data_IF_287289755013
#
_entry.id   IF_287289755013
#
_cell.length_a   1.000
_cell.length_b   1.000
_cell.length_c   1.000
_cell.angle_alpha   90.00
_cell.angle_beta   90.00
_cell.angle_gamma   90.00
#
_symmetry.space_group_name_H-M   'P 1'
#
loop_
_entity.id
_entity.type
_entity.pdbx_description
1 polymer ?
#
# COMPACT_ATOMS: atom_id res chain seq x y z
N UNK A 1 -12.13 -64.54 -33.97
CA UNK A 1 -13.00 -63.76 -33.57
C UNK A 1 -12.30 -62.44 -32.47
N UNK A 2 -12.14 -61.35 -34.12
CA UNK A 2 -11.74 -60.37 -33.48
C UNK A 2 -12.47 -59.31 -32.46
N UNK A 3 -11.99 -59.15 -31.34
CA UNK A 3 -12.94 -57.90 -30.62
C UNK A 3 -12.06 -56.64 -30.57
N UNK A 4 -12.12 -55.64 -31.39
CA UNK A 4 -11.50 -54.28 -31.50
C UNK A 4 -12.08 -53.36 -30.01
N UNK A 5 -10.39 -53.06 -29.64
CA UNK A 5 -10.75 -51.89 -28.35
C UNK A 5 -9.94 -50.91 -28.91
N UNK A 6 -10.82 -50.03 -29.65
CA UNK A 6 -10.69 -48.41 -29.44
C UNK A 6 -11.89 -48.08 -29.06
N UNK A 7 -11.58 -47.37 -27.65
CA UNK A 7 -12.03 -45.88 -27.14
C UNK A 7 -11.57 -45.66 -25.65
N UNK A 8 -10.77 -44.94 -25.85
CA UNK A 8 -10.12 -44.26 -24.47
C UNK A 8 -8.90 -43.30 -24.69
N UNK A 9 -8.86 -42.49 -25.45
CA UNK A 9 -7.80 -41.65 -25.87
C UNK A 9 -8.58 -39.61 -25.89
N UNK A 10 -9.39 -39.78 -25.21
CA UNK A 10 -10.41 -37.75 -25.56
C UNK A 10 -10.68 -37.55 -24.34
N UNK A 11 -10.01 -38.53 -22.81
CA UNK A 11 -10.36 -37.77 -22.28
C UNK A 11 -9.26 -37.24 -21.13
N UNK A 12 -8.29 -37.77 -21.52
CA UNK A 12 -6.79 -37.07 -20.75
C UNK A 12 -5.81 -36.09 -21.37
N UNK A 13 -6.42 -35.53 -22.57
CA UNK A 13 -5.88 -34.42 -23.12
C UNK A 13 -6.67 -33.06 -22.82
N UNK A 14 -8.01 -33.00 -21.89
CA UNK A 14 -8.76 -32.02 -21.22
C UNK A 14 -8.52 -31.32 -20.29
N UNK A 15 -7.81 -31.99 -19.55
CA UNK A 15 -7.42 -32.43 -18.08
C UNK A 15 -5.84 -31.49 -17.81
N UNK A 16 -4.68 -31.92 -18.88
CA UNK A 16 -3.88 -31.24 -19.20
C UNK A 16 -3.79 -30.13 -19.66
N UNK A 17 -4.62 -29.61 -20.07
CA UNK A 17 -4.74 -27.66 -20.91
C UNK A 17 -4.75 -27.02 -19.88
N UNK A 18 -5.69 -27.75 -18.56
CA UNK A 18 -6.67 -27.05 -17.21
C UNK A 18 -5.56 -26.55 -16.38
N UNK A 19 -4.15 -27.67 -16.11
CA UNK A 19 -3.34 -27.63 -15.11
C UNK A 19 -2.18 -26.56 -15.88
N UNK A 20 -1.95 -26.36 -17.10
CA UNK A 20 -1.34 -25.66 -17.64
C UNK A 20 -0.84 -24.05 -17.45
N UNK A 21 -2.57 -23.68 -17.41
CA UNK A 21 -3.37 -22.10 -17.44
C UNK A 21 -3.03 -21.66 -16.04
N UNK A 22 -2.67 -22.36 -14.97
CA UNK A 22 -2.70 -21.74 -13.57
C UNK A 22 -1.78 -21.13 -13.43
N UNK A 23 -0.41 -21.03 -14.01
CA UNK A 23 0.71 -20.89 -13.71
C UNK A 23 1.18 -19.62 -14.34
N UNK A 24 0.41 -18.96 -15.71
CA UNK A 24 0.73 -17.48 -15.88
C UNK A 24 -0.68 -16.74 -15.95
N UNK A 25 -0.24 -15.44 -14.78
CA UNK A 25 -1.06 -14.87 -14.61
C UNK A 25 -2.30 -14.15 -15.74
N UNK A 26 -3.13 -13.80 -15.65
CA UNK A 26 -3.93 -12.36 -15.60
C UNK A 26 -4.74 -13.79 -17.20
N UNK A 27 -5.85 -14.12 -16.69
CA UNK A 27 -7.12 -14.39 -17.92
C UNK A 27 -8.35 -13.37 -17.18
N UNK A 28 -8.66 -12.05 -17.77
CA UNK A 28 -10.31 -11.80 -17.67
C UNK A 28 -10.74 -12.69 -18.35
N UNK A 29 -11.81 -14.08 -17.08
CA UNK A 29 -12.78 -14.27 -17.84
C UNK A 29 -14.00 -13.42 -18.14
N UNK A 30 -14.57 -13.39 -19.31
CA UNK A 30 -16.03 -12.79 -19.29
C UNK A 30 -16.69 -12.88 -17.80
N UNK A 31 -17.20 -11.52 -17.02
CA UNK A 31 -18.04 -12.47 -16.02
C UNK A 31 -19.37 -13.28 -15.99
N UNK A 32 -19.05 -14.63 -15.69
CA UNK A 32 -20.04 -15.69 -15.60
C UNK A 32 -21.01 -15.44 -14.74
N UNK A 33 -22.03 -15.91 -14.91
CA UNK A 33 -23.06 -15.94 -13.64
C UNK A 33 -22.49 -16.83 -12.23
N UNK A 34 -23.33 -16.76 -11.30
CA UNK A 34 -22.67 -17.94 -10.05
C UNK A 34 -23.27 -19.11 -10.73
N UNK A 35 -22.38 -20.22 -10.84
CA UNK A 35 -23.20 -21.72 -11.14
C UNK A 35 -24.27 -21.96 -10.16
N UNK A 36 -24.75 -22.82 -10.98
CA UNK A 36 -26.27 -23.41 -10.80
C UNK A 36 -26.30 -24.02 -9.13
N UNK A 37 -26.72 -24.23 -8.47
CA UNK A 37 -26.63 -24.57 -6.68
C UNK A 37 -25.53 -23.99 -5.92
N UNK A 38 -25.32 -22.89 -6.36
CA UNK A 38 -23.96 -21.81 -5.43
C UNK A 38 -24.75 -20.95 -4.76
N UNK A 39 -24.13 -21.13 -2.98
CA UNK A 39 -24.59 -20.30 -2.17
C UNK A 39 -23.85 -19.37 -2.29
N UNK A 40 -24.93 -17.64 -1.93
CA UNK A 40 -24.31 -16.67 -1.50
C UNK A 40 -24.87 -16.17 -0.60
N UNK A 41 -23.66 -15.34 0.29
CA UNK A 41 -23.71 -15.03 1.43
C UNK A 41 -24.14 -13.45 1.35
N UNK A 42 -23.90 -12.50 2.49
CA UNK A 42 -24.11 -11.73 2.72
C UNK A 42 -22.93 -10.39 1.76
N UNK A 43 -23.25 -9.36 1.64
CA UNK A 43 -22.47 -8.68 0.88
C UNK A 43 -21.70 -7.56 1.50
N UNK A 44 -20.87 -7.60 1.26
CA UNK A 44 -19.70 -6.52 2.34
C UNK A 44 -18.92 -6.01 0.98
N UNK A 45 -18.52 -4.90 0.70
CA UNK A 45 -18.19 -3.74 -0.50
C UNK A 45 -18.38 -3.98 -1.42
N UNK A 46 -19.67 -4.62 -1.83
CA UNK A 46 -19.92 -4.70 -2.96
C UNK A 46 -19.90 -6.06 -3.78
N UNK A 47 -19.11 -6.77 -2.94
CA UNK A 47 -18.65 -8.48 -3.16
C UNK A 47 -19.59 -9.25 -2.07
N UNK A 48 -20.19 -10.29 -2.46
CA UNK A 48 -20.50 -11.36 -1.68
C UNK A 48 -19.78 -12.35 -1.79
N UNK A 49 -19.58 -13.20 -0.89
CA UNK A 49 -19.07 -14.90 -0.93
C UNK A 49 -20.15 -15.83 -1.28
N UNK A 50 -19.32 -16.62 -2.28
CA UNK A 50 -20.02 -17.70 -2.77
C UNK A 50 -19.23 -18.89 -3.07
N UNK A 51 -19.96 -19.95 -2.70
CA UNK A 51 -19.65 -21.10 -2.08
C UNK A 51 -20.31 -22.34 -3.21
N UNK A 52 -19.26 -23.10 -3.78
CA UNK A 52 -20.10 -24.05 -4.40
C UNK A 52 -19.09 -25.78 -4.48
N UNK A 53 -19.93 -26.37 -3.44
CA UNK A 53 -18.76 -28.17 -3.64
C UNK A 53 -17.63 -28.06 -3.22
N UNK A 54 -17.47 -26.76 -2.16
CA UNK A 54 -16.57 -26.94 -0.35
C UNK A 54 -15.46 -25.59 -1.60
N UNK A 55 -15.79 -24.84 -2.40
CA UNK A 55 -14.54 -24.17 -3.21
C UNK A 55 -15.61 -22.65 -2.96
N UNK A 56 -14.39 -22.05 -2.53
CA UNK A 56 -15.15 -20.55 -2.01
C UNK A 56 -14.38 -19.54 -3.57
N UNK A 57 -15.46 -18.30 -3.82
CA UNK A 57 -15.16 -17.21 -4.21
C UNK A 57 -15.97 -16.32 -4.26
N UNK A 58 -16.12 -14.81 -5.20
CA UNK A 58 -17.03 -14.14 -5.03
C UNK A 58 -17.41 -13.62 -5.92
N UNK A 59 -19.01 -12.85 -5.78
CA UNK A 59 -19.48 -12.33 -6.93
C UNK A 59 -20.24 -10.87 -6.73
N UNK A 60 -20.48 -10.08 -8.02
CA UNK A 60 -21.27 -8.77 -7.42
C UNK A 60 -22.62 -8.94 -7.41
N UNK A 61 -23.25 -7.60 -7.35
CA UNK A 61 -24.57 -7.77 -7.10
C UNK A 61 -25.79 -8.27 -8.05
N UNK A 62 -24.90 -8.51 -9.10
CA UNK A 62 -25.69 -9.03 -10.47
C UNK A 62 -25.35 -10.40 -10.28
N UNK A 63 -24.66 -11.05 -9.22
CA UNK A 63 -24.59 -12.86 -9.45
C UNK A 63 -23.48 -12.87 -10.33
N UNK A 64 -22.68 -11.73 -10.55
CA UNK A 64 -21.55 -12.64 -11.84
C UNK A 64 -20.31 -13.18 -10.72
N UNK A 65 -19.78 -13.58 -10.91
CA UNK A 65 -18.21 -14.24 -10.73
C UNK A 65 -17.06 -13.43 -11.16
N UNK A 66 -16.76 -12.47 -9.60
CA UNK A 66 -15.67 -11.97 -9.91
C UNK A 66 -14.17 -12.03 -9.72
N UNK A 67 -14.19 -13.18 -8.76
CA UNK A 67 -13.12 -13.90 -8.09
C UNK A 67 -13.23 -15.58 -8.35
N UNK A 68 -13.55 -16.26 -9.19
CA UNK A 68 -13.23 -17.64 -9.27
C UNK A 68 -13.56 -18.70 -7.87
N UNK A 69 -14.16 -19.86 -8.01
CA UNK A 69 -14.25 -20.14 -6.79
C UNK A 69 -13.63 -21.71 -6.86
N UNK A 70 -12.23 -20.91 -6.51
CA UNK A 70 -11.18 -21.95 -5.83
C UNK A 70 -10.67 -22.33 -4.77
N UNK A 71 -11.19 -21.31 -3.40
CA UNK A 71 -10.46 -21.07 -2.02
C UNK A 71 -10.90 -21.97 -1.48
N UNK A 72 -10.35 -22.44 -0.58
CA UNK A 72 -10.77 -23.65 0.45
C UNK A 72 -11.65 -22.85 1.77
N UNK A 73 -11.12 -21.89 1.85
CA UNK A 73 -12.10 -21.00 3.08
C UNK A 73 -11.46 -19.24 2.58
N UNK A 74 -12.57 -18.74 2.90
CA UNK A 74 -12.52 -16.67 2.44
C UNK A 74 -12.82 -15.95 3.53
N UNK A 75 -12.21 -14.97 3.73
CA UNK A 75 -13.43 -13.76 4.47
C UNK A 75 -14.05 -13.04 3.78
N UNK A 76 -14.76 -12.57 4.11
CA UNK A 76 -15.46 -10.85 3.48
C UNK A 76 -14.99 -10.00 4.07
N UNK A 77 -15.07 -9.03 2.25
CA UNK A 77 -14.02 -8.05 2.11
C UNK A 77 -14.30 -6.84 3.03
N UNK A 78 -13.19 -6.28 3.75
CA UNK A 78 -12.77 -5.05 4.74
C UNK A 78 -11.61 -4.28 4.05
N UNK A 79 -11.64 -2.91 4.09
CA UNK A 79 -10.95 -2.28 3.24
C UNK A 79 -10.56 -2.19 1.92
N UNK A 80 -11.17 -3.16 0.92
CA UNK A 80 -10.34 -3.63 0.01
C UNK A 80 -9.75 -5.24 -0.55
N UNK A 81 -9.34 -5.63 0.92
CA UNK A 81 -8.53 -6.95 0.66
C UNK A 81 -9.91 -7.80 1.53
N UNK A 82 -9.30 -9.03 1.29
CA UNK A 82 -9.52 -10.11 1.80
C UNK A 82 -8.61 -11.34 2.47
N UNK A 83 -8.85 -11.99 3.27
CA UNK A 83 -7.93 -13.07 3.78
C UNK A 83 -8.33 -14.68 2.68
N UNK A 84 -7.74 -14.96 2.35
CA UNK A 84 -7.91 -16.48 1.55
C UNK A 84 -7.16 -17.80 1.71
N UNK A 85 -7.61 -19.13 1.58
CA UNK A 85 -7.13 -20.13 2.11
C UNK A 85 -6.78 -20.95 0.64
N UNK A 86 -5.53 -21.44 0.15
CA UNK A 86 -5.73 -21.88 -0.67
C UNK A 86 -4.89 -23.00 -0.71
N UNK A 87 -5.09 -24.44 -0.82
CA UNK A 87 -4.25 -25.67 -0.36
C UNK A 87 -4.04 -25.84 0.68
N UNK A 88 -4.90 -24.97 1.61
CA UNK A 88 -3.94 -24.97 3.31
C UNK A 88 -3.16 -23.88 3.39
N UNK A 89 -3.40 -22.90 2.64
CA UNK A 89 -1.71 -21.99 3.10
C UNK A 89 -2.51 -20.77 2.74
N UNK A 90 -2.44 -19.31 3.70
CA UNK A 90 -3.17 -18.28 3.69
C UNK A 90 -2.17 -17.34 2.80
N UNK A 91 -3.20 -16.31 2.48
CA UNK A 91 -2.91 -14.91 1.59
C UNK A 91 -3.74 -13.95 1.67
N UNK A 92 -3.62 -12.83 1.07
CA UNK A 92 -4.68 -11.66 1.07
C UNK A 92 -4.89 -11.52 -0.42
N UNK A 93 -6.18 -11.23 -0.80
CA UNK A 93 -6.43 -10.41 -2.33
C UNK A 93 -7.02 -9.27 -2.09
N UNK A 94 -7.15 -8.52 -3.34
CA UNK A 94 -7.69 -7.53 -3.09
C UNK A 94 -8.87 -7.91 -4.36
N UNK A 95 -10.18 -6.77 -4.15
CA UNK A 95 -11.21 -7.22 -5.00
C UNK A 95 -11.51 -7.42 -6.44
N UNK A 96 -10.37 -7.65 -7.23
CA UNK A 96 -10.02 -7.92 -8.36
C UNK A 96 -9.63 -9.13 -8.45
N UNK A 97 -8.93 -9.69 -7.31
CA UNK A 97 -8.45 -11.31 -7.24
C UNK A 97 -7.37 -11.29 -6.97
N UNK A 98 -6.55 -10.07 -7.49
CA UNK A 98 -5.09 -10.25 -7.48
C UNK A 98 -4.37 -9.93 -6.15
N UNK A 99 -3.22 -11.08 -5.96
CA UNK A 99 -3.24 -11.27 -4.77
C UNK A 99 -2.08 -9.97 -3.81
N UNK A 100 -2.39 -9.66 -2.72
CA UNK A 100 -1.14 -8.96 -1.91
C UNK A 100 -0.14 -9.86 -1.27
N UNK A 101 -0.93 -10.73 -0.65
CA UNK A 101 0.10 -11.66 0.02
C UNK A 101 -0.10 -13.04 -0.75
N UNK A 102 1.25 -13.65 -1.42
CA UNK A 102 0.61 -15.07 -1.66
C UNK A 102 0.07 -15.69 -1.38
N UNK A 103 -1.07 -17.04 -1.45
CA UNK A 103 -0.51 -17.75 -0.29
C UNK A 103 0.31 -19.39 -0.33
N UNK A 104 0.92 -18.45 0.84
CA UNK A 104 2.37 -19.66 1.34
C UNK A 104 2.63 -19.71 2.56
N UNK A 105 1.66 -18.81 3.22
CA UNK A 105 1.74 -18.66 4.99
C UNK A 105 0.72 -19.37 5.47
N UNK A 106 0.78 -20.42 6.90
CA UNK A 106 0.76 -21.14 7.24
C UNK A 106 -0.40 -20.29 8.18
N UNK A 107 -0.32 -19.25 8.86
CA UNK A 107 -0.50 -18.24 9.44
C UNK A 107 -0.46 -16.86 9.47
N UNK A 108 -1.69 -16.51 8.96
CA UNK A 108 -1.75 -14.98 8.89
C UNK A 108 -2.82 -13.99 9.62
N UNK A 109 -2.22 -13.04 10.57
CA UNK A 109 -3.34 -12.66 11.44
C UNK A 109 -2.96 -10.94 11.07
N UNK A 110 -4.34 -10.50 11.16
CA UNK A 110 -4.23 -8.85 10.81
C UNK A 110 -3.79 -8.29 12.50
N UNK A 111 -2.79 -7.29 11.92
CA UNK A 111 -2.37 -6.84 13.38
C UNK A 111 -3.08 -5.55 13.18
N UNK A 112 -2.45 -4.51 11.81
CA UNK A 112 -2.99 -2.88 11.66
C UNK A 112 -2.76 -2.39 10.14
N UNK A 113 -3.40 -2.00 9.36
CA UNK A 113 -2.67 -1.00 8.50
C UNK A 113 -2.79 -1.86 7.56
N UNK A 114 -2.40 -2.99 6.62
CA UNK A 114 -1.40 -4.10 6.03
C UNK A 114 -0.79 -5.19 6.80
N UNK A 115 -0.33 -5.00 8.21
CA UNK A 115 0.89 -5.12 9.11
C UNK A 115 0.08 -6.97 9.64
N UNK A 116 0.25 -7.57 9.34
CA UNK A 116 0.42 -9.22 9.58
C UNK A 116 1.00 -9.90 10.62
N UNK A 117 1.17 -10.49 11.36
CA UNK A 117 1.17 -11.95 11.88
C UNK A 117 1.38 -12.80 11.03
N UNK A 118 2.63 -13.48 10.85
CA UNK A 118 2.82 -13.99 9.78
C UNK A 118 3.59 -15.67 10.11
N UNK A 119 2.60 -16.66 9.97
CA UNK A 119 3.99 -17.96 10.13
C UNK A 119 3.90 -18.70 8.57
N UNK A 120 5.48 -19.47 8.59
CA UNK A 120 5.73 -20.08 7.38
C UNK A 120 6.74 -21.06 7.88
N UNK A 121 6.69 -22.71 7.91
CA UNK A 121 7.39 -23.68 7.79
C UNK A 121 7.81 -23.27 9.51
N UNK A 122 6.81 -23.31 10.37
CA UNK A 122 7.24 -23.02 11.54
C UNK A 122 7.46 -22.19 12.25
N UNK A 123 8.61 -21.13 11.80
CA UNK A 123 8.51 -19.74 12.47
C UNK A 123 7.75 -18.36 11.93
N UNK A 124 7.65 -17.82 12.81
CA UNK A 124 6.85 -17.13 13.17
C UNK A 124 7.59 -15.22 12.54
N UNK A 125 6.72 -14.30 12.35
CA UNK A 125 7.13 -13.10 11.97
C UNK A 125 6.32 -12.30 12.00
N UNK A 126 6.73 -11.03 11.18
CA UNK A 126 5.96 -9.48 10.92
C UNK A 126 5.93 -9.29 9.73
N UNK A 127 4.91 -9.68 8.86
CA UNK A 127 4.98 -9.06 6.95
C UNK A 127 3.72 -7.97 7.05
N UNK A 128 4.12 -6.75 5.83
CA UNK A 128 3.18 -5.94 5.29
C UNK A 128 2.95 -6.24 4.29
N UNK A 129 1.55 -5.71 3.64
CA UNK A 129 1.29 -5.37 2.52
C UNK A 129 1.50 -4.34 1.58
N UNK A 130 2.35 -4.11 0.84
CA UNK A 130 2.84 -3.31 -0.02
C UNK A 130 2.16 -3.51 -1.51
N UNK A 131 1.16 -2.00 -1.93
CA UNK A 131 1.00 -1.90 -3.54
C UNK A 131 1.61 -1.41 -3.87
N UNK A 132 1.36 -1.97 -5.22
CA UNK A 132 2.26 -1.21 -6.33
C UNK A 132 1.25 -0.17 -6.89
N UNK A 133 2.13 1.22 -7.04
CA UNK A 133 0.95 2.40 -7.88
C UNK A 133 0.51 1.52 -9.07
N UNK A 134 1.38 0.70 -9.56
CA UNK A 134 0.07 0.58 -11.21
C UNK A 134 -0.44 -0.53 -11.02
N UNK A 135 -1.05 -1.31 -9.68
CA UNK A 135 -1.62 -2.18 -9.69
C UNK A 135 -1.19 -3.72 -10.02
N UNK A 136 0.34 -3.59 -10.59
CA UNK A 136 1.09 -4.61 -11.06
C UNK A 136 1.00 -5.93 -10.20
N UNK A 137 0.92 -5.06 -8.79
CA UNK A 137 1.04 -6.28 -7.74
C UNK A 137 1.38 -5.87 -6.65
N UNK A 138 1.84 -6.45 -5.61
CA UNK A 138 2.18 -6.40 -4.21
C UNK A 138 3.55 -7.13 -4.31
N UNK A 139 4.56 -6.39 -3.18
CA UNK A 139 5.91 -7.62 -2.66
C UNK A 139 5.07 -7.33 -1.34
N UNK A 140 5.20 -8.97 -0.48
CA UNK A 140 5.35 -8.64 0.80
C UNK A 140 6.47 -8.24 1.46
N UNK A 141 6.39 -7.07 1.99
CA UNK A 141 6.99 -6.87 2.79
C UNK A 141 7.60 -7.66 4.36
N UNK A 142 8.74 -8.29 4.60
CA UNK A 142 9.34 -8.89 6.06
C UNK A 142 9.73 -7.84 6.50
N UNK A 143 8.68 -7.58 7.86
CA UNK A 143 9.40 -6.57 8.69
C UNK A 143 10.34 -7.30 10.00
N UNK A 144 9.79 -8.55 10.33
CA UNK A 144 10.23 -9.65 11.31
C UNK A 144 10.63 -10.80 10.59
N UNK A 145 11.90 -10.93 10.23
CA UNK A 145 11.98 -12.57 9.97
C UNK A 145 11.00 -13.71 10.52
N UNK A 146 10.67 -14.54 9.92
CA UNK A 146 10.22 -15.45 9.87
C UNK A 146 10.74 -17.00 10.75
N UNK A 147 11.27 -16.23 12.03
CA UNK A 147 12.18 -17.11 12.51
C UNK A 147 12.28 -17.01 14.16
N UNK A 148 11.12 -16.65 14.41
CA UNK A 148 10.56 -16.16 16.02
C UNK A 148 10.06 -17.65 16.52
N UNK A 149 10.00 -18.10 18.05
CA UNK A 149 9.23 -19.29 17.99
C UNK A 149 8.01 -18.99 18.76
N UNK A 150 7.75 -17.50 18.92
CA UNK A 150 6.32 -16.74 18.84
C UNK A 150 6.20 -15.31 19.13
N UNK A 151 5.23 -14.85 18.33
CA UNK A 151 4.83 -13.78 17.90
C UNK A 151 3.03 -13.52 18.24
N UNK A 152 2.99 -12.71 19.40
CA UNK A 152 1.63 -12.13 19.51
C UNK A 152 1.45 -10.46 20.15
N UNK A 153 0.37 -10.19 19.49
CA UNK A 153 -0.27 -8.65 20.41
C UNK A 153 -1.21 -8.58 21.19
N UNK A 154 -0.89 -7.82 22.07
CA UNK A 154 -1.74 -7.75 23.35
C UNK A 154 -2.15 -6.85 23.62
N UNK A 155 -3.11 -5.89 24.24
CA UNK A 155 -3.69 -4.50 24.96
C UNK A 155 -2.26 -4.51 26.19
N UNK A 156 -1.69 -3.52 26.38
CA UNK A 156 -1.25 -3.64 27.48
C UNK A 156 -1.37 -1.63 27.71
N UNK A 157 -1.86 -1.22 28.69
CA UNK A 157 -2.15 -0.28 29.46
C UNK A 157 -2.59 1.00 28.24
N UNK A 158 -3.58 0.12 27.08
CA UNK A 158 -4.24 1.29 26.45
C UNK A 158 -3.83 0.98 24.95
N UNK A 159 -2.16 0.39 25.16
CA UNK A 159 -1.91 0.38 23.59
C UNK A 159 -1.28 -0.97 23.28
N UNK A 160 -1.67 -1.34 22.07
CA UNK A 160 -1.16 -2.58 21.40
C UNK A 160 0.14 -2.79 21.51
N UNK A 161 0.33 -3.70 22.23
CA UNK A 161 1.97 -4.34 22.12
C UNK A 161 2.55 -5.77 21.33
N UNK A 162 3.26 -5.57 20.34
CA UNK A 162 3.86 -6.79 19.77
C UNK A 162 4.73 -7.48 20.80
N UNK A 163 4.89 -8.72 20.66
CA UNK A 163 6.02 -9.78 21.47
C UNK A 163 6.17 -10.98 21.11
N UNK A 164 8.01 -10.59 20.28
CA UNK A 164 8.42 -11.30 19.75
C UNK A 164 9.35 -12.39 20.68
N UNK A 165 9.16 -13.75 20.61
CA UNK A 165 9.99 -14.59 21.53
C UNK A 165 10.90 -15.81 20.53
N UNK A 166 12.08 -15.76 20.74
CA UNK A 166 12.86 -16.27 20.69
C UNK A 166 13.93 -16.99 21.70
N UNK A 167 14.00 -18.64 21.57
CA UNK A 167 14.34 -18.48 22.85
C UNK A 167 14.31 -18.34 24.17
N UNK A 168 15.39 -17.68 24.82
CA UNK A 168 14.60 -17.26 26.36
C UNK A 168 14.31 -15.85 26.21
N UNK A 169 14.90 -14.84 25.01
CA UNK A 169 14.70 -13.93 24.46
C UNK A 169 13.15 -13.23 24.23
N UNK A 170 12.80 -12.10 24.48
CA UNK A 170 11.21 -11.77 24.66
C UNK A 170 11.69 -10.09 24.69
N UNK A 171 11.22 -9.25 23.22
CA UNK A 171 11.16 -8.07 22.75
C UNK A 171 9.61 -7.74 22.70
N UNK A 172 9.35 -6.88 23.38
CA UNK A 172 8.43 -6.22 23.18
C UNK A 172 8.28 -4.91 22.51
N UNK A 173 7.26 -4.24 21.54
CA UNK A 173 7.82 -3.71 20.65
C UNK A 173 6.15 -2.68 20.61
N UNK A 174 6.02 -1.61 21.24
CA UNK A 174 4.05 -1.11 21.16
C UNK A 174 3.88 -1.19 19.45
N UNK A 175 3.02 -1.43 19.16
CA UNK A 175 2.22 -2.19 17.58
C UNK A 175 2.49 -0.41 16.88
N UNK A 176 2.15 0.86 17.41
CA UNK A 176 2.42 2.03 16.98
C UNK A 176 4.27 2.28 16.63
N UNK A 177 4.93 1.76 17.48
CA UNK A 177 6.58 1.66 16.94
C UNK A 177 6.91 0.23 16.39
N UNK A 178 6.34 -0.70 15.67
CA UNK A 178 6.35 -1.51 15.02
C UNK A 178 7.60 -0.93 14.11
N UNK A 179 7.22 -0.14 13.29
CA UNK A 179 8.05 1.02 12.28
C UNK A 179 9.82 1.37 13.49
N UNK A 180 9.63 1.06 14.37
CA UNK A 180 10.42 1.43 15.64
C UNK A 180 11.35 0.12 15.64
N UNK A 181 11.43 -0.87 14.86
CA UNK A 181 13.04 -1.11 14.76
C UNK A 181 13.47 -0.69 13.58
N UNK A 182 12.77 0.04 12.78
CA UNK A 182 13.63 0.88 11.62
C UNK A 182 13.44 2.25 12.53
N UNK A 183 13.17 2.77 13.53
CA UNK A 183 13.25 3.67 13.89
C UNK A 183 14.33 3.29 15.46
N UNK A 184 15.20 2.29 15.75
CA UNK A 184 16.81 2.08 16.09
C UNK A 184 17.40 2.77 15.09
N UNK A 185 16.90 2.83 13.83
CA UNK A 185 17.83 3.56 12.79
C UNK A 185 17.58 4.66 12.79
N UNK A 186 16.90 5.56 13.43
CA UNK A 186 16.32 6.94 13.82
C UNK A 186 15.27 7.88 13.25
N UNK A 187 14.11 6.82 12.71
CA UNK A 187 12.84 7.41 12.19
C UNK A 187 11.70 7.45 12.75
N UNK A 188 11.08 8.10 14.20
CA UNK A 188 10.15 8.91 15.10
C UNK A 188 8.55 8.27 14.09
N UNK A 189 7.92 7.20 14.79
CA UNK A 189 6.84 6.99 13.61
C UNK A 189 5.87 7.51 15.34
N UNK A 190 5.92 7.41 16.34
CA UNK A 190 5.06 8.50 16.83
C UNK A 190 4.67 9.66 17.00
N UNK A 191 4.88 10.21 16.10
CA UNK A 191 4.56 11.68 15.78
C UNK A 191 3.25 11.38 14.32
N UNK A 192 2.61 10.06 13.70
CA UNK A 192 2.02 10.25 12.76
C UNK A 192 1.00 9.05 13.49
N UNK A 193 0.66 9.25 14.36
CA UNK A 193 -0.38 8.36 15.10
C UNK A 193 -2.03 8.28 14.03
N UNK A 194 -2.52 6.75 14.05
CA UNK A 194 -3.76 6.40 13.63
C UNK A 194 -4.60 7.72 14.31
N UNK A 195 -5.30 9.00 13.83
CA UNK A 195 -6.38 9.60 14.40
C UNK A 195 -7.54 9.89 14.24
N UNK A 196 -8.22 9.11 12.95
CA UNK A 196 -9.61 9.06 12.54
C UNK A 196 -10.03 7.82 12.71
N UNK A 197 -10.39 6.90 13.00
CA UNK A 197 -10.70 5.66 13.26
C UNK A 197 -11.28 4.88 12.36
N UNK A 198 -12.00 5.78 10.90
CA UNK A 198 -12.36 4.78 9.98
C UNK A 198 -12.55 5.86 8.32
N UNK A 199 -12.60 5.36 7.59
CA UNK A 199 -12.36 5.89 6.33
C UNK A 199 -13.24 6.35 5.91
N UNK A 200 -14.00 8.06 5.68
CA UNK A 200 -15.38 8.72 5.48
C UNK A 200 -15.29 7.89 4.12
N UNK A 201 -16.68 7.69 3.63
CA UNK A 201 -17.27 6.91 2.57
C UNK A 201 -16.93 8.19 0.98
N UNK A 202 -15.48 7.95 0.79
CA UNK A 202 -15.78 8.93 -0.31
C UNK A 202 -16.08 8.66 -1.43
N UNK A 203 -17.16 9.02 -2.03
CA UNK A 203 -18.12 8.45 -3.02
C UNK A 203 -17.14 8.11 -4.63
N UNK A 204 -15.63 8.60 -5.01
CA UNK A 204 -15.20 8.63 -5.67
C UNK A 204 -13.63 7.81 -5.65
N UNK A 205 -13.78 7.06 -4.43
CA UNK A 205 -12.89 6.31 -4.13
C UNK A 205 -13.48 4.59 -4.01
N UNK A 206 -13.52 3.91 -5.05
CA UNK A 206 -13.65 2.47 -4.64
C UNK A 206 -12.62 1.43 -3.79
N UNK A 207 -13.29 0.52 -3.11
CA UNK A 207 -12.13 -0.31 -2.44
C UNK A 207 -11.23 -1.36 -3.85
N UNK A 208 -11.46 -1.29 -4.77
CA UNK A 208 -11.02 -1.98 -6.05
C UNK A 208 -9.70 -0.90 -6.28
N UNK A 209 -9.69 0.24 -5.71
CA UNK A 209 -8.91 1.37 -6.90
C UNK A 209 -7.37 0.83 -5.81
N UNK A 210 -6.60 0.53 -6.90
CA UNK A 210 -5.06 0.43 -6.10
C UNK A 210 -4.30 1.35 -5.51
N UNK A 211 -5.16 3.09 -5.30
CA UNK A 211 -4.87 3.75 -4.41
C UNK A 211 -5.38 3.71 -2.69
N UNK A 212 -6.92 3.06 -3.02
CA UNK A 212 -8.30 2.90 -1.88
C UNK A 212 -7.26 2.85 -0.16
N UNK A 213 -6.03 1.67 -0.40
CA UNK A 213 -5.32 1.71 1.12
C UNK A 213 -4.68 2.90 1.17
N UNK A 214 -4.31 3.85 0.07
CA UNK A 214 -3.50 4.91 0.60
C UNK A 214 -4.06 6.11 1.04
N UNK A 215 -4.88 6.31 0.76
CA UNK A 215 -6.11 7.47 0.74
C UNK A 215 -6.43 7.16 2.83
N UNK A 216 -6.59 5.84 3.03
CA UNK A 216 -7.32 5.78 4.10
C UNK A 216 -5.82 5.93 5.49
N UNK A 217 -4.70 5.26 4.64
CA UNK A 217 -3.99 5.67 5.71
C UNK A 217 -3.55 7.23 5.65
N UNK A 218 -3.32 7.77 4.61
CA UNK A 218 -3.24 9.48 4.92
C UNK A 218 -4.10 10.21 5.29
N UNK A 219 -5.58 9.68 4.91
CA UNK A 219 -6.11 10.22 5.63
C UNK A 219 -6.48 9.85 7.55
N UNK A 220 -6.35 8.57 7.65
CA UNK A 220 -6.38 8.28 9.17
C UNK A 220 -5.17 8.82 9.68
N UNK A 221 -3.88 9.15 9.03
CA UNK A 221 -2.88 10.26 9.69
C UNK A 221 -2.84 11.50 9.66
N UNK A 222 -4.30 12.02 9.27
CA UNK A 222 -4.66 13.35 9.16
C UNK A 222 -3.87 14.04 8.14
N UNK A 223 -2.51 13.54 7.05
CA UNK A 223 -1.47 13.99 6.01
C UNK A 223 -2.77 14.34 5.28
N UNK A 224 -3.99 13.98 4.40
CA UNK A 224 -5.16 14.28 3.73
C UNK A 224 -6.65 14.68 4.22
N UNK A 225 -7.08 15.05 3.09
CA UNK A 225 -8.85 15.47 3.62
C UNK A 225 -9.45 15.48 2.09
N UNK A 226 -11.11 14.92 2.17
CA UNK A 226 -11.77 14.67 0.90
C UNK A 226 -11.60 16.16 0.38
N UNK A 227 -11.94 17.02 -0.93
CA UNK A 227 -11.78 18.29 -1.72
C UNK A 227 -13.74 18.53 -1.08
N UNK A 228 -14.37 17.91 -0.77
CA UNK A 228 -15.40 18.38 -0.20
C UNK A 228 -16.70 17.67 -0.69
N UNK A 229 -17.99 17.82 -0.76
CA UNK A 229 -19.06 16.61 -0.81
C UNK A 229 -18.92 15.07 -1.18
N UNK A 230 -18.30 14.79 -0.08
CA UNK A 230 -17.86 13.76 0.48
C UNK A 230 -16.71 12.88 -0.77
N UNK A 231 -16.13 13.68 -1.65
CA UNK A 231 -15.10 13.00 -2.66
C UNK A 231 -13.37 13.31 -2.44
N UNK A 232 -12.89 12.70 -2.64
CA UNK A 232 -11.48 13.01 -2.51
C UNK A 232 -10.81 13.20 -3.85
N UNK A 233 -11.55 13.19 -4.79
CA UNK A 233 -10.26 13.22 -6.43
C UNK A 233 -9.27 12.99 -6.64
N UNK A 234 -9.36 11.56 -6.49
CA UNK A 234 -7.94 10.70 -6.50
C UNK A 234 -7.19 10.87 -7.83
N UNK A 235 -7.67 11.31 -8.67
CA UNK A 235 -7.08 11.98 -10.60
C UNK A 235 -6.82 13.08 -10.60
N UNK A 236 -7.14 13.52 -9.74
CA UNK A 236 -7.03 15.06 -9.71
C UNK A 236 -5.54 15.50 -9.07
N UNK A 237 -4.84 16.20 -10.40
CA UNK A 237 -3.63 16.56 -10.46
C UNK A 237 -3.15 17.33 -9.30
N UNK A 238 -2.40 17.29 -8.22
CA UNK A 238 -1.54 18.09 -7.14
C UNK A 238 -0.84 19.22 -7.25
N UNK A 239 -1.36 20.47 -6.93
CA UNK A 239 -1.48 21.55 -7.21
C UNK A 239 0.46 22.07 -6.15
N UNK A 240 0.98 23.09 -6.87
CA UNK A 240 2.19 23.44 -5.91
C UNK A 240 1.72 23.48 -4.14
N UNK A 241 0.62 24.66 -4.14
CA UNK A 241 0.24 24.98 -3.08
C UNK A 241 -0.31 23.76 -2.24
N UNK A 242 -0.66 22.53 -3.17
CA UNK A 242 -1.42 21.64 -2.52
C UNK A 242 0.11 20.46 -1.71
N UNK A 243 0.69 20.63 -2.42
CA UNK A 243 2.18 20.24 -1.97
C UNK A 243 2.90 20.55 -0.94
N UNK A 244 3.25 21.57 -1.17
CA UNK A 244 3.55 22.78 0.03
C UNK A 244 3.05 22.07 0.89
N UNK A 245 1.70 22.42 1.47
CA UNK A 245 0.90 22.21 2.38
C UNK A 245 1.09 20.83 3.00
N UNK A 246 1.34 19.78 2.23
CA UNK A 246 1.76 18.37 2.76
C UNK A 246 2.99 18.20 3.31
N UNK A 247 3.55 19.23 2.66
CA UNK A 247 5.37 19.07 3.26
C UNK A 247 5.53 19.76 4.73
N UNK A 248 4.66 21.22 4.54
CA UNK A 248 4.63 22.04 5.88
C UNK A 248 4.14 20.53 7.02
N UNK A 249 2.79 19.98 6.51
CA UNK A 249 2.15 19.04 7.70
C UNK A 249 3.28 18.38 8.23
N UNK A 250 3.94 17.59 7.30
CA UNK A 250 4.86 16.58 7.41
C UNK A 250 5.70 16.82 8.24
N UNK A 251 6.64 17.95 8.01
CA UNK A 251 7.87 18.42 9.14
C UNK A 251 7.49 19.18 9.98
N UNK A 252 6.36 19.98 10.27
CA UNK A 252 5.52 20.60 11.77
C UNK A 252 5.12 18.92 12.37
N UNK A 253 4.55 18.12 12.28
CA UNK A 253 4.90 16.94 12.85
C UNK A 253 5.43 15.67 13.45
N UNK A 254 6.70 15.67 12.44
CA UNK A 254 7.76 15.57 12.62
C UNK A 254 8.95 16.40 13.87
N UNK A 255 8.45 17.94 14.06
CA UNK A 255 8.93 18.44 14.82
C UNK A 255 8.54 19.02 15.88
N UNK A 256 6.77 18.48 15.85
CA UNK A 256 6.19 18.13 17.39
C UNK A 256 5.92 19.64 17.38
N UNK A 257 6.11 20.76 16.69
CA UNK A 257 5.29 22.05 16.28
C UNK A 257 4.06 22.49 16.50
N UNK A 258 3.73 23.28 17.10
CA UNK A 258 2.04 23.60 17.24
C UNK A 258 1.46 24.04 15.46
N UNK A 259 2.27 23.91 14.17
CA UNK A 259 1.76 24.32 13.37
C UNK A 259 0.09 24.19 12.69
N UNK A 260 -0.44 25.45 12.90
CA UNK A 260 -1.49 25.25 12.35
C UNK A 260 -1.70 25.62 10.95
N UNK A 261 -2.17 24.70 10.37
CA UNK A 261 -3.11 25.44 8.69
C UNK A 261 -4.23 26.10 8.98
N UNK A 262 -4.00 26.95 8.93
CA UNK A 262 -5.77 27.29 8.46
C UNK A 262 -6.77 26.71 7.82
N UNK A 263 -7.56 26.29 8.23
CA UNK A 263 -8.67 25.50 7.32
C UNK A 263 -9.55 26.78 6.83
N UNK A 264 -9.90 27.71 6.75
CA UNK A 264 -10.46 28.38 6.01
C UNK A 264 -10.22 28.65 5.22
N UNK A 265 -11.38 28.46 4.21
CA UNK A 265 -10.86 28.45 2.64
C UNK A 265 -11.16 29.94 1.77
N UNK A 266 -10.27 30.67 2.00
CA UNK A 266 -9.93 31.87 1.27
C UNK A 266 -8.98 31.92 0.30
N UNK A 267 -8.98 32.80 -0.98
CA UNK A 267 -8.26 32.62 -2.03
C UNK A 267 -6.30 32.28 -1.66
N UNK A 268 -6.32 32.62 -0.43
CA UNK A 268 -4.55 32.51 -0.03
C UNK A 268 -4.55 31.22 0.50
N UNK A 269 -5.47 30.42 1.11
CA UNK A 269 -5.38 29.28 1.94
C UNK A 269 -3.68 28.75 2.25
N UNK A 270 -2.74 29.04 1.15
CA UNK A 270 -1.91 28.35 1.20
C UNK A 270 -0.83 28.68 1.85
N UNK A 271 -0.94 29.87 1.95
CA UNK A 271 0.48 31.08 2.33
C UNK A 271 1.01 30.39 3.32
N UNK A 272 0.08 30.02 4.50
CA UNK A 272 0.80 29.81 6.09
C UNK A 272 1.86 28.23 5.75
N UNK A 273 0.88 28.06 4.75
CA UNK A 273 2.39 26.86 4.18
C UNK A 273 3.39 27.14 3.72
N UNK A 274 3.07 27.84 2.55
CA UNK A 274 4.56 28.60 1.56
C UNK A 274 5.47 29.20 2.78
N UNK A 275 4.79 30.12 4.19
CA UNK A 275 6.04 31.07 4.82
C UNK A 275 6.50 29.39 5.88
N UNK A 276 5.79 28.73 6.53
CA UNK A 276 6.29 27.34 6.87
C UNK A 276 7.01 26.63 6.44
N UNK A 277 7.44 26.86 4.86
CA UNK A 277 8.07 25.65 3.95
C UNK A 277 9.83 26.96 4.06
N UNK A 278 9.33 27.75 4.06
CA UNK A 278 10.23 28.98 4.01
C UNK A 278 11.14 29.10 5.12
N UNK A 279 10.35 29.29 6.60
CA UNK A 279 11.23 29.52 7.72
C UNK A 279 11.75 28.08 8.12
N UNK A 280 11.54 27.01 7.56
CA UNK A 280 11.91 25.19 7.60
C UNK A 280 12.92 25.34 6.58
N UNK A 281 13.27 26.05 5.77
CA UNK A 281 14.55 26.15 4.97
C UNK A 281 14.20 25.16 3.59
N UNK A 282 12.99 24.58 3.54
CA UNK A 282 12.76 23.25 2.73
C UNK A 282 12.59 23.68 1.12
N UNK A 283 11.76 25.20 1.31
CA UNK A 283 12.03 26.35 0.08
C UNK A 283 12.64 27.45 0.08
N UNK A 284 13.69 28.13 -0.69
CA UNK A 284 13.95 29.59 -0.67
C UNK A 284 12.98 30.12 -1.82
N UNK A 285 13.47 31.79 -1.30
CA UNK A 285 12.59 32.56 -1.59
C UNK A 285 13.13 32.89 -3.22
N UNK A 286 12.08 32.83 -3.87
CA UNK A 286 12.02 32.75 -5.19
C UNK A 286 11.66 31.14 -6.34
N UNK A 287 11.70 30.06 -5.23
CA UNK A 287 11.97 28.97 -6.05
C UNK A 287 10.10 29.01 -6.54
N UNK A 288 9.31 29.52 -6.02
CA UNK A 288 8.12 29.65 -6.33
C UNK A 288 7.68 31.02 -6.49
N UNK A 289 6.58 31.46 -6.97
CA UNK A 289 5.82 32.57 -7.43
C UNK A 289 4.11 32.62 -6.73
N UNK A 290 3.83 33.33 -7.03
CA UNK A 290 2.01 33.74 -7.07
C UNK A 290 1.59 32.73 -8.30
N UNK A 291 2.21 32.55 -8.87
CA UNK A 291 1.85 32.53 -11.01
C UNK A 291 2.06 30.72 -10.84
N UNK A 292 2.68 30.24 -9.71
CA UNK A 292 3.26 28.68 -9.73
C UNK A 292 2.12 27.94 -8.38
N UNK A 293 1.55 28.53 -7.81
CA UNK A 293 0.90 28.10 -6.62
C UNK A 293 -0.19 27.33 -7.00
N UNK A 294 -0.93 28.06 -7.99
CA UNK A 294 -2.01 27.09 -8.35
C UNK A 294 -2.02 26.34 -9.74
N UNK A 295 -1.09 26.03 -10.75
CA UNK A 295 -0.01 25.07 -11.11
C UNK A 295 0.12 23.61 -10.55
N UNK A 296 0.03 23.17 -11.36
CA UNK A 296 0.34 21.60 -11.13
C UNK A 296 2.21 21.24 -11.00
N UNK A 297 1.83 20.77 -9.91
CA UNK A 297 3.64 20.23 -9.12
C UNK A 297 4.08 19.25 -10.58
N UNK A 298 4.82 19.66 -10.37
CA UNK A 298 6.25 18.33 -11.06
C UNK A 298 6.38 17.28 -10.16
N UNK A 299 6.66 15.87 -10.69
CA UNK A 299 7.23 15.06 -10.30
C UNK A 299 8.33 15.51 -9.41
N UNK A 300 9.68 15.93 -10.41
CA UNK A 300 10.68 16.61 -10.02
C UNK A 300 10.39 17.58 -8.63
N UNK A 301 9.85 18.71 -8.58
CA UNK A 301 9.63 19.23 -7.70
C UNK A 301 8.84 18.73 -6.27
N UNK A 302 7.97 18.05 -6.66
CA UNK A 302 7.44 17.33 -5.19
C UNK A 302 8.48 16.50 -4.41
N UNK A 303 9.37 16.03 -5.21
CA UNK A 303 10.39 14.87 -4.97
C UNK A 303 11.34 15.80 -3.57
N UNK A 304 11.86 16.97 -4.40
CA UNK A 304 12.85 17.81 -3.63
C UNK A 304 12.06 18.30 -2.60
N UNK A 305 11.14 18.76 -2.71
CA UNK A 305 10.15 19.55 -2.01
C UNK A 305 9.99 18.40 -0.59
N UNK A 306 9.70 17.05 -0.57
CA UNK A 306 9.63 15.61 0.34
C UNK A 306 10.78 15.47 1.00
N UNK A 307 11.98 15.51 0.09
CA UNK A 307 13.44 14.97 0.35
C UNK A 307 13.39 16.40 1.41
N UNK A 308 13.40 17.27 1.07
CA UNK A 308 13.57 18.68 1.94
C UNK A 308 13.17 18.46 3.21
N UNK A 309 12.44 17.55 3.88
CA UNK A 309 11.81 17.64 4.57
C UNK A 309 12.45 16.92 6.09
N UNK A 310 12.63 17.19 7.46
CA UNK A 310 13.59 16.47 8.00
C UNK A 310 13.39 15.09 8.65
N UNK A 311 11.92 14.93 8.14
CA UNK A 311 11.48 13.52 8.33
C UNK A 311 12.68 12.43 7.33
N UNK A 312 12.19 13.23 6.21
CA UNK A 312 12.65 12.28 4.79
C UNK A 312 14.55 12.31 5.08
N UNK A 313 14.85 13.26 5.57
CA UNK A 313 16.02 13.68 6.03
C UNK A 313 16.76 12.62 7.16
N UNK A 314 15.96 12.43 8.22
CA UNK A 314 16.32 11.20 9.01
C UNK A 314 16.23 10.12 8.74
N UNK A 315 15.49 9.69 7.56
CA UNK A 315 14.97 7.84 7.20
C UNK A 315 16.01 7.29 6.68
N UNK A 316 16.25 6.14 6.85
CA UNK A 316 17.79 5.25 6.88
C UNK A 316 17.46 4.92 5.52
N UNK A 317 18.20 4.45 4.57
CA UNK A 317 18.32 3.76 2.98
C UNK A 317 17.93 2.87 3.75
N UNK A 318 16.85 1.90 2.71
CA UNK A 318 16.44 0.41 2.69
C UNK A 318 16.81 -0.08 1.72
N UNK A 319 16.69 0.79 0.36
CA UNK A 319 17.40 -0.18 -0.97
C UNK A 319 18.99 0.68 -1.13
N UNK A 320 20.03 -0.01 -1.67
CA UNK A 320 20.96 0.37 -1.99
C UNK A 320 21.19 1.58 -2.82
N UNK A 321 21.63 2.63 -2.16
CA UNK A 321 22.18 3.92 -3.23
C UNK A 321 22.29 3.48 -4.78
N UNK A 322 23.35 3.11 -4.93
CA UNK A 322 23.94 2.74 -5.63
C UNK A 322 23.27 1.60 -6.90
N UNK A 323 22.62 0.93 -6.31
CA UNK A 323 21.60 -0.24 -7.14
C UNK A 323 20.48 0.84 -7.49
N UNK A 324 19.44 1.99 -6.88
CA UNK A 324 19.16 2.49 -7.14
C UNK A 324 19.77 3.71 -8.62
N UNK A 325 20.48 4.44 -8.44
CA UNK A 325 21.12 5.30 -9.66
C UNK A 325 21.45 4.23 -10.70
N UNK A 326 21.65 3.05 -10.84
CA UNK A 326 21.96 2.20 -12.19
C UNK A 326 20.42 1.54 -12.22
N UNK A 327 19.47 2.14 -11.99
CA UNK A 327 18.20 1.47 -11.69
C UNK A 327 17.23 1.68 -12.50
N UNK A 328 17.35 3.35 -12.26
CA UNK A 328 15.98 4.63 -12.72
C UNK A 328 16.38 5.05 -13.92
N UNK A 329 15.76 4.47 -15.02
CA UNK A 329 16.11 5.03 -16.51
C UNK A 329 16.31 6.25 -16.56
N UNK A 330 15.19 7.33 -16.38
CA UNK A 330 14.88 8.38 -16.83
C UNK A 330 15.49 9.71 -16.12
N UNK A 331 16.59 9.11 -14.98
CA UNK A 331 17.53 10.34 -14.27
C UNK A 331 18.88 9.79 -14.65
N UNK A 332 19.62 10.94 -14.62
CA UNK A 332 21.23 11.36 -14.25
C UNK A 332 21.81 11.64 -13.61
N UNK A 333 22.35 11.18 -12.67
CA UNK A 333 23.63 12.14 -11.83
C UNK A 333 23.80 13.42 -12.58
N UNK A 334 23.72 14.00 -11.82
CA UNK A 334 23.55 15.82 -12.29
C UNK A 334 22.39 16.05 -12.94
N UNK A 335 21.43 15.53 -13.53
CA UNK A 335 20.19 16.39 -13.77
C UNK A 335 19.62 16.60 -12.40
N UNK A 336 18.56 17.80 -12.75
CA UNK A 336 18.05 18.93 -11.59
C UNK A 336 16.91 17.65 -10.73
N UNK A 337 17.09 17.71 -9.69
CA UNK A 337 16.49 17.34 -8.66
C UNK A 337 17.18 15.56 -8.53
N UNK A 338 17.80 14.74 -8.98
CA UNK A 338 18.37 13.65 -9.31
C UNK A 338 18.63 13.11 -8.05
N UNK A 339 19.35 13.91 -7.08
CA UNK A 339 19.78 13.17 -5.52
C UNK A 339 18.92 13.41 -5.23
N UNK A 340 17.49 14.38 -4.97
CA UNK A 340 16.59 14.05 -3.65
C UNK A 340 15.60 12.76 -4.03
N UNK A 341 15.17 12.48 -5.78
CA UNK A 341 14.94 11.19 -6.11
C UNK A 341 15.43 10.08 -6.30
N UNK A 342 16.73 9.94 -6.04
CA UNK A 342 17.25 8.93 -5.86
C UNK A 342 17.09 8.71 -4.69
N UNK A 343 17.84 9.85 -3.03
CA UNK A 343 17.35 9.43 -2.11
C UNK A 343 16.09 8.91 -1.69
N UNK A 344 15.11 9.48 -2.42
CA UNK A 344 13.01 8.97 -1.86
C UNK A 344 13.43 7.40 -2.20
N UNK A 345 13.85 6.96 -3.70
CA UNK A 345 13.74 5.19 -4.10
C UNK A 345 14.58 4.95 -2.90
N UNK A 346 15.98 5.21 -2.69
CA UNK A 346 16.89 4.58 -1.55
C UNK A 346 16.21 3.93 -0.51
N UNK A 347 14.98 5.22 -0.08
CA UNK A 347 14.62 5.49 1.26
C UNK A 347 13.47 4.20 0.76
N UNK A 348 13.10 4.16 0.06
CA UNK A 348 11.35 3.26 -0.21
C UNK A 348 10.07 3.92 -0.20
N UNK A 349 10.17 5.62 -0.72
CA UNK A 349 9.33 5.96 -0.82
C UNK A 349 9.06 6.36 -2.19
N UNK A 350 9.36 6.17 -3.03
CA UNK A 350 9.27 6.35 -4.54
C UNK A 350 9.70 4.79 -5.15
N UNK A 351 8.51 4.51 -6.06
CA UNK A 351 8.89 2.55 -6.92
C UNK A 351 8.66 3.04 -8.23
N UNK A 352 8.50 4.49 -8.91
CA UNK A 352 8.07 5.23 -10.47
C UNK A 352 6.68 4.84 -10.63
N UNK A 353 6.41 4.84 -11.52
CA UNK A 353 5.51 5.06 -12.64
C UNK A 353 5.29 3.52 -13.44
N UNK A 354 6.04 2.73 -13.11
CA UNK A 354 6.29 0.98 -13.42
C UNK A 354 7.23 0.63 -13.27
N UNK A 355 7.20 -1.04 -13.88
CA UNK A 355 8.06 -2.08 -13.23
C UNK A 355 9.18 -1.91 -13.58
N UNK A 356 9.81 -1.05 -14.52
CA UNK A 356 11.55 -0.57 -14.64
C UNK A 356 11.66 0.78 -13.84
N UNK A 357 11.12 0.76 -12.87
CA UNK A 357 11.41 2.16 -11.72
C UNK A 357 11.29 3.56 -12.57
N UNK A 358 10.88 3.83 -13.96
CA UNK A 358 10.90 4.97 -14.53
C UNK A 358 10.14 5.90 -14.08
N UNK A 359 10.77 7.28 -13.49
CA UNK A 359 10.20 8.30 -12.68
C UNK A 359 9.20 9.64 -13.16
N UNK A 360 9.73 9.41 -14.25
CA UNK A 360 8.92 10.75 -15.44
C UNK A 360 9.30 12.30 -14.53
N UNK A 361 10.09 12.85 -14.34
CA UNK A 361 10.44 14.04 -13.60
C UNK A 361 9.35 15.05 -13.92
N UNK A 362 9.28 15.54 -15.41
CA UNK A 362 8.94 16.78 -15.19
C UNK A 362 6.69 15.96 -15.84
N UNK A 363 6.75 15.21 -15.35
CA UNK A 363 5.34 14.35 -15.35
C UNK A 363 4.55 15.15 -13.86
N UNK A 364 3.62 15.10 -13.76
CA UNK A 364 2.71 15.64 -12.53
C UNK A 364 2.25 14.50 -11.76
N UNK A 365 2.10 14.72 -10.33
CA UNK A 365 1.12 13.95 -9.29
C UNK A 365 -0.35 14.15 -9.57
N UNK A 366 -0.82 12.99 -9.10
CA UNK A 366 -1.88 13.32 -8.80
C UNK A 366 -2.50 12.81 -7.06
N UNK A 367 -3.71 13.13 -6.85
CA UNK A 367 -3.76 13.31 -5.25
C UNK A 367 -4.06 11.48 -4.65
N UNK A 368 -4.04 10.33 -5.74
CA UNK A 368 -3.93 9.47 -5.39
C UNK A 368 -2.07 9.01 -4.83
N UNK A 369 -1.47 9.52 -5.84
CA UNK A 369 -0.17 9.56 -5.96
C UNK A 369 0.53 9.69 -4.63
N UNK A 370 0.54 10.77 -4.13
CA UNK A 370 0.50 12.17 -3.00
C UNK A 370 0.06 11.56 -2.47
N UNK A 371 -0.67 10.72 -1.70
CA UNK A 371 -1.20 9.71 -0.75
C UNK A 371 -0.47 8.74 -0.28
N UNK A 372 0.09 7.87 -1.87
CA UNK A 372 1.24 6.79 -1.60
C UNK A 372 2.21 7.40 -0.72
N UNK A 373 2.88 8.41 -1.50
CA UNK A 373 3.88 9.21 -0.96
C UNK A 373 4.43 9.34 0.42
N UNK A 374 3.23 10.61 1.14
CA UNK A 374 3.08 10.90 2.46
C UNK A 374 2.78 9.86 3.24
N UNK A 375 2.07 8.38 2.74
CA UNK A 375 1.77 7.78 3.44
C UNK A 375 3.14 6.71 3.73
N UNK A 376 4.06 6.92 2.94
CA UNK A 376 5.06 5.52 3.03
C UNK A 376 6.11 6.70 3.77
N UNK A 377 5.63 7.64 3.51
CA UNK A 377 6.72 8.75 4.48
C UNK A 377 6.31 8.53 6.51
N UNK A 378 5.20 8.94 6.64
CA UNK A 378 4.42 8.30 7.61
C UNK A 378 4.79 7.59 8.27
N UNK A 379 4.60 6.42 7.99
CA UNK A 379 4.20 5.01 7.85
C UNK A 379 5.87 4.04 7.72
N UNK A 380 6.63 3.90 8.52
CA UNK A 380 7.66 3.36 7.85
C UNK A 380 7.60 1.65 7.38
N UNK A 381 6.89 1.71 7.86
CA UNK A 381 6.38 -0.03 7.43
C UNK A 381 5.80 -0.01 6.50
N UNK A 382 5.48 1.29 5.35
CA UNK A 382 4.94 0.97 4.58
C UNK A 382 5.95 1.38 3.29
N UNK A 383 6.91 1.42 3.75
CA UNK A 383 8.59 1.67 2.84
C UNK A 383 8.55 0.35 1.75
N UNK A 384 8.87 0.42 0.77
CA UNK A 384 9.38 -0.32 -0.64
C UNK A 384 10.61 -0.63 -0.37
N UNK A 385 10.50 -2.08 -0.43
CA UNK A 385 11.87 -2.80 -0.63
C UNK A 385 11.78 -2.81 -2.48
N UNK A 386 12.87 -2.63 -3.33
CA UNK A 386 12.28 -2.63 -4.55
C UNK A 386 13.22 -3.75 -4.96
N UNK A 387 13.80 -3.82 -4.52
CA UNK A 387 14.80 -5.64 -4.79
C UNK A 387 14.35 -6.61 -3.52
N UNK A 388 14.04 -7.80 -3.65
CA UNK A 388 14.00 -8.85 -2.40
C UNK A 388 14.87 -10.07 -3.08
#
# INVERSE_FOLDING_TARGET
MVIDMRRGKGKRALAGLLAAALCAGLFFLPASAAPEGATVWGYSEGLAQCELAGKWGYVDAGRNVVIPLQYDSIVSFQLGIAAVNLNGKLGVIRQDGRYLIQPEYDTLLPIDCGLYIAQKGGGWGVVSILPFPDGAGSTTNVLYELSYDQVQVAEQGGTQVLTLTKGSTVTKIPVYDLPGILAAKGVPSAQFPLTRGKLPSFSDVSPRDWFALWVDIAYNVGLTSGVGKNRYAPNQTLTVAEALKLAATIESRYQGDDFHLSTEGGPYWYVPAVDYCLASGMIQKGDFTERDYGRAVTRREAAELFAATSLAKAMPELNSLARVKASVPDIRSGDEGAEAIYSLYAKGILSGVDSRLTFQPEGTFTRAEAAAIVSRMARTEQRLLLWS
#
